data_IF_156125413146
#
_entry.id   IF_156125413146
#
_cell.length_a   1.000
_cell.length_b   1.000
_cell.length_c   1.000
_cell.angle_alpha   90.00
_cell.angle_beta   90.00
_cell.angle_gamma   90.00
#
_symmetry.space_group_name_H-M   'P 1'
#
loop_
_entity.id
_entity.type
_entity.pdbx_description
1 polymer ?
#
# COMPACT_ATOMS: atom_id res chain seq x y z
N UNK A 1 -8.77 19.57 -28.52
CA UNK A 1 -7.84 19.15 -28.19
C UNK A 1 -6.50 19.73 -26.68
N UNK A 2 -6.85 19.35 -25.54
CA UNK A 2 -6.16 19.77 -24.63
C UNK A 2 -5.00 18.88 -24.29
N UNK A 3 -3.61 19.93 -24.30
CA UNK A 3 -2.38 18.82 -24.17
C UNK A 3 -2.20 18.54 -22.58
N UNK A 4 -2.42 17.43 -22.66
CA UNK A 4 -1.87 16.78 -21.73
C UNK A 4 -0.42 16.79 -21.54
N UNK A 5 -0.54 17.28 -21.03
CA UNK A 5 1.44 17.97 -20.36
C UNK A 5 1.63 16.76 -19.33
N UNK A 6 2.37 15.41 -19.91
CA UNK A 6 3.04 14.25 -19.52
C UNK A 6 3.94 14.70 -18.70
N UNK A 7 3.66 15.17 -17.07
CA UNK A 7 4.77 15.64 -16.06
C UNK A 7 6.03 14.60 -16.18
N UNK A 8 7.18 15.14 -16.58
CA UNK A 8 8.47 14.25 -16.29
C UNK A 8 8.84 13.52 -14.98
N UNK A 9 9.22 12.62 -14.89
CA UNK A 9 8.97 12.26 -13.98
C UNK A 9 10.33 12.99 -12.86
N UNK A 10 10.10 14.20 -11.72
CA UNK A 10 11.01 14.71 -10.88
C UNK A 10 11.82 14.21 -10.52
N UNK A 11 12.40 13.14 -10.24
CA UNK A 11 13.18 12.31 -9.31
C UNK A 11 12.71 11.75 -8.60
N UNK A 12 11.31 12.02 -7.92
CA UNK A 12 10.91 12.06 -6.82
C UNK A 12 10.24 10.62 -6.77
N UNK A 13 10.64 9.85 -5.63
CA UNK A 13 9.59 8.84 -5.40
C UNK A 13 8.61 8.83 -4.16
N UNK A 14 7.75 8.37 -4.30
CA UNK A 14 6.30 8.57 -3.67
C UNK A 14 6.03 6.70 -3.02
N UNK A 15 6.02 7.36 -1.35
CA UNK A 15 6.20 5.90 -0.61
C UNK A 15 4.27 6.01 -0.35
N UNK A 16 3.78 4.86 -0.44
CA UNK A 16 2.29 4.59 -0.27
C UNK A 16 2.68 3.70 1.28
N UNK A 17 2.34 4.22 2.44
CA UNK A 17 2.63 3.29 3.48
C UNK A 17 1.41 2.96 3.81
N UNK A 18 1.74 1.54 5.36
CA UNK A 18 0.92 0.97 5.42
C UNK A 18 0.09 1.09 6.93
N UNK A 19 -1.16 0.84 7.24
CA UNK A 19 -1.43 1.00 8.31
C UNK A 19 -2.45 1.99 9.08
N UNK A 20 -3.32 2.76 7.33
CA UNK A 20 -3.72 4.01 8.27
C UNK A 20 -4.96 3.68 9.10
N UNK A 21 -5.61 2.96 9.43
CA UNK A 21 -5.82 2.70 10.32
C UNK A 21 -5.64 1.75 11.61
N UNK A 22 -4.76 1.20 11.39
CA UNK A 22 -3.66 0.00 12.32
C UNK A 22 -2.54 0.74 13.13
N UNK A 23 -2.11 1.92 12.62
CA UNK A 23 -0.92 2.62 13.34
C UNK A 23 -1.23 4.12 13.52
N UNK A 24 -2.51 4.77 13.74
CA UNK A 24 -2.76 5.79 14.17
C UNK A 24 -2.06 6.46 14.55
N UNK A 25 -1.40 6.05 15.94
CA UNK A 25 -0.48 6.63 16.97
C UNK A 25 0.84 6.50 16.58
N UNK A 26 1.53 5.72 15.59
CA UNK A 26 2.96 6.23 14.56
C UNK A 26 2.53 7.36 13.63
N UNK A 27 1.75 7.35 13.00
CA UNK A 27 1.41 8.16 11.56
C UNK A 27 1.69 9.97 12.49
N UNK A 28 0.38 10.33 13.89
CA UNK A 28 0.50 11.27 14.78
C UNK A 28 1.84 11.72 15.00
N UNK A 29 2.77 11.50 15.29
CA UNK A 29 4.54 11.12 15.43
C UNK A 29 4.78 11.95 14.49
N UNK A 30 5.16 10.73 13.33
CA UNK A 30 5.98 10.55 12.20
C UNK A 30 5.77 11.81 11.13
N UNK A 31 4.16 12.02 10.71
CA UNK A 31 4.14 12.89 9.98
C UNK A 31 4.55 14.67 10.17
N UNK A 32 4.15 15.16 11.38
CA UNK A 32 4.91 16.34 11.90
C UNK A 32 6.41 16.38 11.79
N UNK A 33 7.33 15.11 12.07
CA UNK A 33 8.41 15.18 12.40
C UNK A 33 9.05 15.14 10.50
N UNK A 34 8.16 14.55 9.98
CA UNK A 34 8.41 14.53 7.89
C UNK A 34 8.82 15.59 7.50
N UNK A 35 7.28 16.45 8.40
CA UNK A 35 7.28 18.07 7.08
C UNK A 35 8.21 19.22 7.57
N UNK A 36 8.02 19.15 9.64
CA UNK A 36 8.96 20.02 10.33
C UNK A 36 10.77 19.65 9.99
N UNK A 37 11.04 18.59 9.70
CA UNK A 37 12.37 18.36 9.95
C UNK A 37 12.82 17.83 8.51
N UNK A 38 12.38 18.39 7.00
CA UNK A 38 12.87 17.70 6.10
C UNK A 38 14.15 17.41 5.92
N UNK A 39 15.18 17.73 6.60
CA UNK A 39 16.70 17.53 6.25
C UNK A 39 16.80 16.18 7.59
N UNK A 40 16.09 15.39 7.84
CA UNK A 40 16.50 14.18 8.47
C UNK A 40 16.01 13.43 7.10
N UNK A 41 15.29 13.60 6.22
CA UNK A 41 15.02 12.71 4.71
C UNK A 41 15.45 12.59 3.54
N UNK A 42 15.51 11.61 2.59
CA UNK A 42 15.87 11.81 1.54
C UNK A 42 15.09 12.80 0.80
N UNK A 43 15.75 13.67 -0.06
CA UNK A 43 15.28 14.80 -0.69
C UNK A 43 14.43 14.15 -1.72
N UNK A 44 14.58 13.23 -2.32
CA UNK A 44 13.73 12.38 -3.48
C UNK A 44 12.44 11.85 -2.71
N UNK A 45 12.36 11.93 -1.69
CA UNK A 45 11.31 10.93 -0.93
C UNK A 45 9.98 11.61 -0.57
N UNK A 46 8.77 11.19 -0.72
CA UNK A 46 7.87 11.77 -0.89
C UNK A 46 6.11 10.55 -0.04
N UNK A 47 5.30 11.09 0.85
CA UNK A 47 4.27 9.93 1.02
C UNK A 47 3.08 10.54 -0.20
N UNK A 48 3.05 9.72 -1.06
CA UNK A 48 2.28 9.51 -1.81
C UNK A 48 0.78 9.29 -1.04
N UNK A 49 0.81 8.17 -0.37
CA UNK A 49 -0.75 7.85 0.31
C UNK A 49 -0.19 6.96 1.52
N UNK A 50 -1.20 7.28 2.74
CA UNK A 50 -1.42 5.75 3.47
C UNK A 50 -2.32 5.17 3.48
N UNK A 51 -2.32 4.02 3.67
CA UNK A 51 -3.56 2.54 2.77
C UNK A 51 -3.74 1.63 4.34
N UNK A 52 -5.32 1.36 4.33
CA UNK A 52 -5.34 0.39 5.35
C UNK A 52 -7.08 0.60 5.04
N UNK A 53 -7.68 -0.64 6.06
CA UNK A 53 -9.13 -0.69 6.30
C UNK A 53 -8.74 -1.42 7.31
N UNK A 54 -10.37 -0.73 8.30
CA UNK A 54 -10.69 -1.30 9.52
C UNK A 54 -10.97 -2.88 9.82
N UNK A 55 -10.44 -3.65 11.29
CA UNK A 55 -10.37 -4.86 11.25
C UNK A 55 -11.87 -5.53 10.72
N UNK A 56 -13.11 -5.16 10.92
CA UNK A 56 -14.22 -5.82 10.71
C UNK A 56 -15.01 -5.30 9.32
N UNK A 57 -13.59 -4.97 8.50
CA UNK A 57 -14.50 -4.23 7.14
C UNK A 57 -14.57 -6.11 6.30
N UNK A 58 -15.83 -5.68 5.82
CA UNK A 58 -16.45 -6.98 4.93
C UNK A 58 -15.32 -7.02 3.58
N UNK A 59 -15.77 -6.10 3.01
CA UNK A 59 -14.37 -5.77 1.63
C UNK A 59 -13.00 -5.69 2.05
N UNK A 60 -12.67 -5.74 2.87
CA UNK A 60 -10.98 -5.30 3.60
C UNK A 60 -10.57 -6.58 3.21
N UNK A 61 -10.83 -8.15 3.14
CA UNK A 61 -10.44 -9.44 3.09
C UNK A 61 -9.86 -9.85 4.83
N UNK A 62 -9.80 -9.35 5.83
CA UNK A 62 -9.74 -9.69 6.66
C UNK A 62 -8.16 -10.26 7.07
N UNK A 63 -7.08 -9.83 6.52
CA UNK A 63 -6.04 -9.65 7.05
C UNK A 63 -5.04 -9.40 8.43
N UNK A 64 -6.23 -8.29 8.89
CA UNK A 64 -5.94 -7.65 10.23
C UNK A 64 -6.79 -7.64 10.99
N UNK A 65 -6.59 -7.84 11.83
CA UNK A 65 -7.28 -8.09 13.04
C UNK A 65 -7.65 -7.03 14.08
N UNK A 66 -6.98 -5.98 13.86
CA UNK A 66 -6.84 -4.39 14.48
C UNK A 66 -6.79 -3.70 13.87
N UNK A 67 -7.36 -2.36 14.42
CA UNK A 67 -7.01 -1.31 14.15
C UNK A 67 -8.21 0.05 14.56
N UNK A 68 -8.04 1.47 14.56
CA UNK A 68 -8.73 2.03 14.93
C UNK A 68 -10.16 2.40 14.20
N UNK A 69 -11.33 2.40 14.91
CA UNK A 69 -12.69 2.21 13.85
C UNK A 69 -13.24 3.61 13.78
N UNK A 70 -11.93 4.65 13.94
CA UNK A 70 -12.19 6.70 14.15
C UNK A 70 -11.61 6.71 12.39
N UNK A 71 -12.49 6.35 11.63
CA UNK A 71 -12.13 6.90 10.04
C UNK A 71 -12.03 8.25 9.88
N UNK A 72 -12.93 8.92 11.03
CA UNK A 72 -13.19 10.56 11.36
C UNK A 72 -11.90 11.08 11.14
N UNK A 73 -11.32 10.25 12.66
CA UNK A 73 -9.94 10.82 12.91
C UNK A 73 -8.80 10.45 11.83
N UNK A 74 -8.94 9.44 11.24
CA UNK A 74 -7.64 9.27 10.51
C UNK A 74 -7.50 10.17 9.05
N UNK A 75 -8.83 10.30 8.72
CA UNK A 75 -9.04 11.07 7.46
C UNK A 75 -8.69 12.59 7.93
N UNK A 76 -9.32 13.07 9.13
CA UNK A 76 -8.21 14.51 9.93
C UNK A 76 -6.47 14.22 9.59
N UNK A 77 -6.37 13.38 9.98
CA UNK A 77 -4.69 13.45 10.14
C UNK A 77 -3.80 13.66 8.67
N UNK A 78 -4.54 12.34 7.94
CA UNK A 78 -4.44 12.62 6.02
C UNK A 78 -4.48 13.74 5.27
N UNK A 79 -6.01 14.61 5.83
CA UNK A 79 -5.97 15.71 4.97
C UNK A 79 -5.15 17.07 6.03
N UNK A 80 -4.65 16.98 7.04
CA UNK A 80 -3.87 17.91 7.73
C UNK A 80 -2.54 18.34 6.74
N UNK A 81 -2.23 16.66 6.15
CA UNK A 81 -0.77 16.93 5.61
C UNK A 81 -0.56 16.97 4.09
N UNK A 82 -1.84 16.69 3.72
CA UNK A 82 -2.60 16.70 2.21
C UNK A 82 -1.95 15.55 1.44
N UNK A 83 -2.09 13.95 2.51
CA UNK A 83 -1.84 13.01 2.18
C UNK A 83 -2.99 12.51 1.67
N UNK A 84 -3.18 11.48 0.52
CA UNK A 84 -4.19 10.53 -0.08
C UNK A 84 -4.41 9.31 1.15
N UNK A 85 -5.85 9.04 1.54
CA UNK A 85 -5.99 7.93 2.35
C UNK A 85 -6.36 7.13 1.33
N UNK A 86 -6.22 5.95 1.19
CA UNK A 86 -6.53 4.35 0.90
C UNK A 86 -7.40 3.63 1.54
N UNK A 87 -8.25 3.16 1.48
CA UNK A 87 -9.32 1.98 1.94
C UNK A 87 -8.80 0.78 1.05
N UNK A 88 -8.30 -0.34 1.82
CA UNK A 88 -7.96 -1.49 1.18
C UNK A 88 -9.10 -2.63 1.40
N UNK A 89 -9.66 -2.75 0.10
CA UNK A 89 -10.78 -3.59 0.05
C UNK A 89 -11.06 -4.17 -1.39
N UNK A 90 -9.58 -5.52 -0.27
CA UNK A 90 -8.78 -6.54 -1.65
C UNK A 90 -9.15 -8.00 -1.09
N UNK A 91 -10.94 -7.71 -0.76
CA UNK A 91 -11.48 -9.20 -0.91
C UNK A 91 -11.79 -9.61 -2.25
N UNK A 92 -11.36 -11.00 -2.33
CA UNK A 92 -11.20 -11.47 -4.05
C UNK A 92 -12.70 -12.12 -3.89
N UNK A 93 -13.37 -12.29 -3.31
CA UNK A 93 -14.32 -13.36 -2.94
C UNK A 93 -15.87 -12.32 -3.18
N UNK A 94 -15.96 -11.01 -2.92
CA UNK A 94 -17.57 -10.32 -3.00
C UNK A 94 -18.33 -11.16 -4.17
N UNK A 95 -19.55 -10.96 -3.59
CA UNK A 95 -20.74 -11.13 -4.58
C UNK A 95 -21.77 -10.11 -3.95
N UNK A 96 -22.51 -10.08 -5.28
CA UNK A 96 -23.57 -8.92 -4.78
C UNK A 96 -24.31 -8.59 -3.61
N UNK A 97 -24.41 -9.65 -2.57
CA UNK A 97 -25.14 -9.76 -1.81
C UNK A 97 -24.49 -8.92 -0.63
N UNK A 98 -23.18 -8.81 -0.93
CA UNK A 98 -21.78 -7.95 -0.36
C UNK A 98 -22.14 -6.54 -0.40
N UNK A 99 -22.68 -6.21 -1.77
CA UNK A 99 -22.34 -4.82 -2.13
C UNK A 99 -23.38 -3.82 -1.17
N UNK A 100 -24.33 -4.29 -0.31
CA UNK A 100 -24.69 -3.81 0.62
C UNK A 100 -24.38 -3.60 2.03
N UNK A 101 -23.27 -3.21 2.47
CA UNK A 101 -22.60 -3.60 3.67
C UNK A 101 -23.12 -2.19 4.24
N UNK A 102 -23.51 -1.66 4.91
CA UNK A 102 -23.35 -0.53 5.58
C UNK A 102 -22.20 0.05 5.41
N UNK A 103 -21.40 -0.65 6.62
CA UNK A 103 -20.19 0.25 7.14
C UNK A 103 -18.79 0.18 6.01
N UNK A 104 -18.82 -0.72 4.93
CA UNK A 104 -18.06 -0.03 3.79
C UNK A 104 -18.50 0.94 3.11
N UNK A 105 -19.65 1.07 2.85
CA UNK A 105 -20.41 2.34 2.46
C UNK A 105 -20.07 3.33 2.56
N UNK A 106 -20.77 3.48 3.84
CA UNK A 106 -20.21 4.74 4.83
C UNK A 106 -18.73 5.26 4.73
N UNK A 107 -17.90 3.98 4.81
CA UNK A 107 -16.37 4.37 4.21
C UNK A 107 -16.07 4.60 3.17
N UNK A 108 -16.51 4.80 1.86
CA UNK A 108 -16.63 5.18 0.84
C UNK A 108 -17.06 6.66 0.40
N UNK A 109 -17.85 7.00 1.29
CA UNK A 109 -19.56 8.35 1.32
C UNK A 109 -18.05 9.44 1.70
N UNK A 110 -17.70 8.77 3.62
CA UNK A 110 -16.85 9.74 3.61
C UNK A 110 -15.50 10.03 2.85
N UNK A 111 -14.58 9.14 2.36
CA UNK A 111 -13.39 9.12 1.67
C UNK A 111 -13.91 9.90 0.36
N UNK A 112 -15.27 9.49 -0.35
CA UNK A 112 -15.25 10.53 -1.81
C UNK A 112 -15.26 12.25 -1.20
N UNK A 113 -15.97 12.25 -0.52
CA UNK A 113 -16.43 14.16 0.18
C UNK A 113 -14.85 14.43 0.39
N UNK A 114 -13.78 14.55 0.67
CA UNK A 114 -12.52 14.58 0.66
C UNK A 114 -11.97 15.83 0.04
N UNK A 115 -12.20 17.06 0.24
CA UNK A 115 -11.15 17.96 -0.77
C UNK A 115 -10.59 18.59 -0.86
N UNK A 116 -9.55 18.21 0.63
CA UNK A 116 -8.36 18.37 0.40
C UNK A 116 -7.25 18.04 -0.35
N UNK A 117 -7.71 16.47 -0.23
CA UNK A 117 -6.94 15.42 -1.15
C UNK A 117 -7.74 14.40 -1.62
N UNK A 118 -7.87 13.95 -3.19
CA UNK A 118 -8.40 12.67 -3.94
C UNK A 118 -7.75 11.36 -3.11
N UNK A 119 -8.79 10.71 -2.34
CA UNK A 119 -8.60 9.67 -1.57
C UNK A 119 -8.93 8.44 -2.66
N UNK A 120 -8.32 6.97 -2.25
CA UNK A 120 -8.38 5.74 -3.39
C UNK A 120 -8.82 4.60 -2.50
N UNK A 121 -8.93 3.64 -3.43
CA UNK A 121 -9.15 2.30 -2.89
C UNK A 121 -8.36 1.49 -3.42
N UNK A 122 -7.12 0.39 -2.90
CA UNK A 122 -7.05 -0.78 -3.09
C UNK A 122 -7.68 -1.92 -3.20
N UNK A 123 -7.84 -2.39 -4.66
CA UNK A 123 -9.40 -3.18 -5.17
C UNK A 123 -9.12 -4.41 -6.01
N UNK A 124 -9.59 -5.58 -5.47
CA UNK A 124 -9.32 -6.81 -6.66
C UNK A 124 -10.49 -6.95 -7.06
N UNK A 125 -11.84 -6.77 -6.59
CA UNK A 125 -13.02 -7.43 -7.39
C UNK A 125 -13.82 -6.41 -8.88
N UNK A 126 -13.77 -7.46 -9.66
CA UNK A 126 -14.65 -5.73 -10.65
C UNK A 126 -15.82 -5.69 -10.86
N UNK A 127 -16.61 -6.85 -10.00
CA UNK A 127 -17.72 -6.18 -9.47
C UNK A 127 -17.65 -4.99 -8.33
N UNK A 128 -16.84 -5.18 -7.53
CA UNK A 128 -16.77 -4.28 -6.43
C UNK A 128 -16.31 -2.83 -7.07
N UNK A 129 -15.15 -2.89 -7.80
CA UNK A 129 -15.06 -2.03 -8.94
C UNK A 129 -15.95 -0.68 -9.50
N UNK A 130 -17.17 -1.92 -10.11
CA UNK A 130 -17.84 -1.07 -11.04
C UNK A 130 -19.15 -0.60 -9.93
N UNK A 131 -19.16 -1.54 -8.90
CA UNK A 131 -20.16 -0.54 -7.31
C UNK A 131 -19.78 0.37 -7.51
N UNK A 132 -18.69 0.79 -6.79
CA UNK A 132 -17.86 1.86 -6.41
C UNK A 132 -18.15 2.93 -7.09
N UNK A 133 -17.36 2.97 -8.27
CA UNK A 133 -17.19 3.61 -9.56
C UNK A 133 -18.45 4.46 -9.64
N UNK A 134 -19.14 3.58 -10.40
CA UNK A 134 -20.87 4.38 -10.18
C UNK A 134 -21.32 5.03 -8.70
N UNK A 135 -21.27 4.54 -7.69
CA UNK A 135 -21.91 5.15 -6.47
C UNK A 135 -21.03 6.08 -6.17
N UNK A 136 -19.40 6.21 -5.92
CA UNK A 136 -18.41 6.87 -5.46
C UNK A 136 -17.87 7.76 -6.03
N UNK A 137 -17.93 8.54 -7.45
CA UNK A 137 -17.05 8.83 -8.40
C UNK A 137 -15.32 9.44 -8.05
N UNK A 138 -15.78 10.27 -6.74
CA UNK A 138 -14.71 11.28 -6.27
C UNK A 138 -13.45 10.12 -5.62
N UNK A 139 -13.59 8.83 -5.54
CA UNK A 139 -12.73 8.32 -5.54
C UNK A 139 -11.69 7.46 -6.55
N UNK A 140 -10.45 7.35 -6.69
CA UNK A 140 -9.60 6.48 -7.72
C UNK A 140 -9.34 5.26 -7.01
N UNK A 141 -9.10 4.26 -8.05
CA UNK A 141 -8.70 3.07 -7.70
C UNK A 141 -7.06 2.43 -8.15
N UNK A 142 -6.80 1.62 -7.06
CA UNK A 142 -5.84 0.87 -7.19
C UNK A 142 -5.68 -0.64 -7.75
N UNK A 143 -4.72 -0.98 -8.58
CA UNK A 143 -5.13 -2.90 -8.80
C UNK A 143 -4.08 -3.17 -7.78
N UNK A 144 -4.93 -4.41 -6.91
CA UNK A 144 -4.42 -4.73 -5.70
C UNK A 144 -3.27 -6.09 -6.42
N UNK A 145 -1.98 -6.19 -5.15
CA UNK A 145 -1.24 -7.52 -5.36
C UNK A 145 -2.04 -8.76 -5.05
N UNK A 146 -3.32 -8.14 -4.27
CA UNK A 146 -4.47 -9.98 -4.50
C UNK A 146 -4.06 -10.47 -5.44
N UNK A 147 -4.57 -9.49 -6.82
CA UNK A 147 -4.57 -10.03 -8.16
C UNK A 147 -3.58 -10.86 -8.45
N UNK A 148 -2.57 -11.30 -8.00
CA UNK A 148 -0.81 -11.90 -7.88
C UNK A 148 -0.93 -12.25 -9.82
N UNK A 149 -0.68 -10.64 -10.29
CA UNK A 149 -0.17 -10.75 -11.56
C UNK A 149 0.73 -11.32 -11.61
N UNK A 150 1.06 -12.21 -12.03
CA UNK A 150 2.68 -12.59 -12.15
C UNK A 150 3.59 -13.00 -13.75
N UNK A 151 2.37 -13.02 -15.02
CA UNK A 151 2.52 -12.72 -16.06
C UNK A 151 2.97 -11.25 -16.33
N UNK A 152 3.39 -11.05 -16.93
CA UNK A 152 4.13 -9.45 -17.71
C UNK A 152 2.61 -9.13 -18.65
N UNK A 153 2.24 -9.69 -19.65
CA UNK A 153 1.21 -9.34 -20.64
C UNK A 153 0.35 -9.35 -19.65
N UNK A 154 -0.30 -10.10 -18.43
CA UNK A 154 -1.07 -9.62 -17.31
C UNK A 154 -1.25 -8.68 -17.06
N UNK A 155 0.01 -7.86 -16.92
CA UNK A 155 0.44 -6.71 -16.25
C UNK A 155 -0.03 -5.61 -17.37
N UNK A 156 0.79 -5.70 -18.33
CA UNK A 156 0.11 -5.12 -19.48
C UNK A 156 -1.43 -4.56 -19.71
N UNK A 157 -1.98 -5.62 -19.43
CA UNK A 157 -3.13 -6.06 -19.94
C UNK A 157 -3.85 -4.83 -19.17
N UNK A 158 -3.73 -4.87 -17.65
CA UNK A 158 -4.26 -4.25 -16.41
C UNK A 158 -3.76 -2.88 -16.21
N UNK A 159 -2.49 -2.24 -17.08
CA UNK A 159 -1.83 -1.26 -16.75
C UNK A 159 -2.70 -0.38 -18.00
N UNK A 160 -3.07 -1.05 -19.16
CA UNK A 160 -4.08 -0.63 -20.26
C UNK A 160 -5.62 0.17 -19.68
N UNK A 161 -5.67 -0.87 -18.46
CA UNK A 161 -7.20 -0.06 -17.92
C UNK A 161 -7.12 0.95 -17.69
N UNK A 162 -7.89 1.85 -18.19
CA UNK A 162 -8.67 3.55 -17.57
C UNK A 162 -9.35 3.89 -16.35
N UNK A 163 -9.47 2.79 -15.44
CA UNK A 163 -10.36 2.36 -14.14
C UNK A 163 -8.89 2.71 -13.08
N UNK A 164 -7.70 1.74 -13.98
CA UNK A 164 -6.99 2.14 -12.57
C UNK A 164 -5.86 3.47 -12.74
N UNK A 165 -5.37 4.62 -11.62
CA UNK A 165 -4.71 5.26 -11.55
C UNK A 165 -3.24 4.24 -11.55
N UNK A 166 -3.41 3.27 -10.23
CA UNK A 166 -1.92 2.54 -10.17
C UNK A 166 -2.31 1.34 -10.01
N UNK A 167 -1.30 0.23 -10.36
CA UNK A 167 -1.42 -1.55 -10.53
C UNK A 167 0.06 -1.75 -9.57
N UNK A 168 -0.36 -2.52 -8.75
CA UNK A 168 0.17 -3.17 -7.83
C UNK A 168 0.90 -4.61 -8.57
N UNK A 169 2.01 -4.87 -9.57
CA UNK A 169 2.12 -6.07 -9.96
C UNK A 169 3.25 -6.99 -8.89
N UNK A 170 2.49 -8.41 -9.23
CA UNK A 170 3.04 -9.09 -7.96
C UNK A 170 4.71 -9.23 -8.16
N UNK A 171 4.96 -8.97 -6.45
CA UNK A 171 6.72 -8.57 -6.45
C UNK A 171 7.82 -9.07 -7.37
N UNK A 172 7.16 -10.89 -7.92
CA UNK A 172 8.63 -11.55 -8.62
C UNK A 172 8.62 -10.86 -9.74
N UNK A 173 7.88 -9.89 -10.47
CA UNK A 173 8.22 -8.52 -11.24
C UNK A 173 9.00 -7.56 -11.23
N UNK A 174 9.63 -7.20 -9.48
CA UNK A 174 10.14 -6.22 -9.68
C UNK A 174 11.70 -6.14 -10.04
N UNK A 175 12.00 -7.43 -10.26
CA UNK A 175 13.47 -6.95 -10.56
C UNK A 175 13.26 -7.53 -12.69
N UNK A 176 12.45 -7.38 -13.26
CA UNK A 176 12.53 -7.81 -14.46
C UNK A 176 12.23 -6.44 -15.78
N UNK A 177 13.87 -6.18 -15.39
CA UNK A 177 13.93 -5.13 -15.85
C UNK A 177 14.07 -4.65 -17.33
N UNK A 178 14.01 -6.17 -18.05
CA UNK A 178 14.22 -6.11 -19.70
C UNK A 178 12.75 -5.67 -20.29
N UNK A 179 11.45 -6.47 -19.34
CA UNK A 179 10.45 -6.17 -19.96
C UNK A 179 9.78 -4.78 -18.97
N UNK A 180 10.36 -4.14 -18.29
CA UNK A 180 9.89 -3.37 -17.15
C UNK A 180 9.84 -1.85 -18.55
N UNK A 181 11.49 -1.96 -18.98
CA UNK A 181 12.15 -1.24 -19.84
C UNK A 181 11.42 -0.96 -20.93
N UNK A 182 10.27 -2.02 -21.52
CA UNK A 182 9.55 -1.71 -22.47
C UNK A 182 8.26 -0.99 -22.31
N UNK A 183 7.74 -0.64 -21.00
CA UNK A 183 6.54 0.05 -20.78
C UNK A 183 6.37 1.25 -21.32
N UNK A 184 5.35 1.98 -21.89
CA UNK A 184 5.72 3.50 -22.16
C UNK A 184 5.53 4.16 -21.17
N UNK A 185 6.01 5.77 -20.88
CA UNK A 185 5.72 6.42 -19.90
C UNK A 185 4.58 6.67 -18.92
N UNK A 186 3.61 6.49 -19.64
CA UNK A 186 2.00 6.36 -19.16
C UNK A 186 2.12 4.78 -18.23
N UNK A 187 2.73 3.69 -19.00
CA UNK A 187 2.44 2.67 -17.86
C UNK A 187 3.19 2.81 -16.87
N UNK A 188 4.27 3.22 -17.09
CA UNK A 188 5.19 3.19 -15.76
C UNK A 188 4.86 4.10 -14.65
N UNK A 189 3.95 5.48 -14.82
CA UNK A 189 3.73 6.19 -13.81
C UNK A 189 2.64 5.27 -13.13
N UNK A 190 1.77 4.21 -13.94
CA UNK A 190 1.37 3.59 -13.12
C UNK A 190 1.43 2.32 -12.13
N UNK A 191 2.77 2.05 -12.67
CA UNK A 191 3.56 0.76 -11.61
C UNK A 191 3.94 1.21 -10.14
N UNK A 192 3.21 0.36 -9.66
CA UNK A 192 2.93 0.52 -8.02
C UNK A 192 3.84 -0.25 -7.01
N UNK A 193 5.60 -0.07 -7.08
CA UNK A 193 5.76 -1.98 -7.03
C UNK A 193 6.19 -1.79 -4.72
N UNK A 194 5.70 -3.68 -4.62
CA UNK A 194 5.97 -3.53 -3.86
C UNK A 194 7.02 -4.40 -2.96
N UNK A 195 7.67 -3.23 -2.32
CA UNK A 195 9.36 -3.23 -2.23
C UNK A 195 9.72 -4.06 -1.34
N UNK A 196 8.74 -4.40 -0.01
CA UNK A 196 9.67 -5.45 1.05
C UNK A 196 9.22 -6.60 0.96
N UNK A 197 8.09 -7.13 0.32
CA UNK A 197 7.83 -8.54 0.62
C UNK A 197 8.28 -9.76 0.94
N UNK A 198 8.14 -10.62 2.11
CA UNK A 198 8.72 -11.17 2.40
C UNK A 198 8.32 -13.12 2.10
N UNK A 199 7.06 -12.79 1.34
CA UNK A 199 6.94 -13.83 0.84
C UNK A 199 7.94 -14.89 -0.09
N UNK A 200 7.92 -16.45 0.12
CA UNK A 200 8.90 -17.03 -0.57
C UNK A 200 8.73 -16.95 -2.30
N UNK A 201 10.08 -16.96 -2.82
CA UNK A 201 9.89 -16.16 -4.20
C UNK A 201 9.02 -17.04 -5.35
N UNK A 202 9.40 -18.76 -5.23
CA UNK A 202 8.67 -19.15 -5.98
C UNK A 202 7.41 -19.71 -5.47
N UNK A 203 6.97 -19.12 -4.42
CA UNK A 203 5.18 -19.90 -3.95
C UNK A 203 4.10 -19.33 -5.11
N UNK A 204 3.82 -20.70 -5.16
CA UNK A 204 2.46 -21.29 -6.53
C UNK A 204 1.32 -20.74 -5.58
N UNK A 205 1.10 -20.68 -4.13
CA UNK A 205 0.05 -20.72 -3.58
C UNK A 205 -0.32 -19.55 -3.15
N UNK A 206 0.01 -18.21 -3.44
CA UNK A 206 -0.01 -16.76 -2.82
C UNK A 206 -1.51 -16.37 -3.45
N UNK A 207 -2.24 -16.98 -4.61
CA UNK A 207 -3.61 -16.68 -4.51
C UNK A 207 -4.69 -17.58 -3.46
N UNK A 208 -4.14 -18.61 -3.61
CA UNK A 208 -5.03 -19.78 -2.53
C UNK A 208 -5.06 -19.02 -1.32
N UNK A 209 -3.49 -18.54 -0.48
CA UNK A 209 -3.66 -17.87 0.65
C UNK A 209 -4.61 -16.80 0.40
N UNK A 210 -4.58 -15.64 -0.38
CA UNK A 210 -5.36 -14.55 -0.37
C UNK A 210 -6.84 -14.76 -0.87
N UNK A 211 -7.03 -15.86 -1.36
CA UNK A 211 -8.96 -16.83 -1.18
C UNK A 211 -8.92 -16.92 0.06
N UNK A 212 -8.50 -17.79 0.21
CA UNK A 212 -8.94 -18.12 2.49
C UNK A 212 -8.88 -17.20 3.06
N UNK A 213 -8.01 -16.39 3.03
CA UNK A 213 -8.22 -14.58 3.80
C UNK A 213 -9.60 -14.42 3.57
N UNK A 214 -9.62 -13.89 2.31
CA UNK A 214 -11.10 -13.71 1.94
C UNK A 214 -12.72 -14.42 1.89
N UNK A 215 -12.16 -15.21 2.29
CA UNK A 215 -13.18 -16.47 2.80
C UNK A 215 -13.34 -16.47 4.17
N UNK A 216 -12.45 -16.12 4.93
CA UNK A 216 -12.63 -15.83 6.27
C UNK A 216 -13.48 -14.56 6.77
N UNK A 217 -13.02 -13.37 5.73
CA UNK A 217 -13.45 -12.28 6.10
C UNK A 217 -15.12 -12.42 5.61
N UNK A 218 -15.78 -12.87 5.28
CA UNK A 218 -16.89 -13.47 4.72
C UNK A 218 -17.51 -14.23 5.89
N UNK A 219 -17.12 -15.14 6.75
CA UNK A 219 -17.64 -15.60 7.68
C UNK A 219 -18.00 -17.00 6.77
N UNK A 220 -17.24 -17.68 6.15
CA UNK A 220 -16.98 -18.74 5.72
C UNK A 220 -16.29 -19.00 6.30
N UNK A 221 -16.98 -20.90 6.64
CA UNK A 221 -16.51 -22.07 7.45
C UNK A 221 -15.15 -22.78 6.72
N UNK A 222 -14.25 -22.96 6.74
CA UNK A 222 -13.07 -22.70 5.77
C UNK A 222 -12.16 -22.66 6.76
N UNK A 223 -10.95 -23.89 6.50
CA UNK A 223 -9.88 -24.12 7.18
C UNK A 223 -8.83 -23.35 6.79
N UNK A 224 -8.16 -23.29 8.23
CA UNK A 224 -6.97 -22.31 7.94
C UNK A 224 -5.60 -22.30 6.71
N UNK A 225 -5.12 -21.61 5.84
CA UNK A 225 -4.23 -22.13 5.22
C UNK A 225 -3.22 -21.92 5.94
N UNK A 226 -2.58 -23.35 5.62
CA UNK A 226 -1.27 -23.81 6.19
C UNK A 226 0.16 -23.20 4.49
N UNK A 227 0.50 -22.26 5.39
CA UNK A 227 1.82 -21.96 3.89
C UNK A 227 3.16 -23.43 4.11
N UNK A 228 3.49 -23.60 2.79
CA UNK A 228 3.95 -25.21 2.32
C UNK A 228 5.53 -24.33 2.43
N UNK A 229 5.35 -23.31 2.16
CA UNK A 229 6.73 -22.72 1.68
C UNK A 229 7.98 -22.22 2.25
N UNK A 230 9.03 -22.33 1.61
CA UNK A 230 10.20 -22.59 2.57
C UNK A 230 10.01 -21.05 3.24
N UNK A 231 10.13 -21.46 4.74
CA UNK A 231 10.55 -20.11 5.88
C UNK A 231 8.87 -19.76 6.17
N UNK A 232 7.66 -20.08 5.59
CA UNK A 232 6.22 -19.35 5.70
C UNK A 232 5.92 -19.55 7.15
N UNK A 233 6.18 -20.91 7.59
CA UNK A 233 5.69 -20.10 9.17
C UNK A 233 6.79 -19.61 10.37
N UNK A 234 7.82 -18.81 9.68
CA UNK A 234 8.60 -17.85 10.68
C UNK A 234 8.43 -17.03 10.81
N UNK A 235 7.04 -16.14 10.67
CA UNK A 235 6.78 -14.93 10.03
C UNK A 235 8.01 -14.07 9.57
N UNK A 236 7.16 -12.39 9.65
CA UNK A 236 7.67 -11.73 8.91
C UNK A 236 9.02 -10.76 9.62
N UNK A 237 10.22 -10.89 8.95
CA UNK A 237 11.48 -10.34 9.51
C UNK A 237 11.97 -9.39 8.30
N UNK A 238 12.47 -8.16 8.64
CA UNK A 238 12.68 -7.21 7.30
C UNK A 238 14.07 -8.29 7.36
N UNK A 239 15.28 -8.07 8.01
CA UNK A 239 16.62 -8.50 7.51
C UNK A 239 16.13 -10.11 6.16
N UNK A 240 15.19 -10.57 6.70
CA UNK A 240 14.53 -11.94 5.66
C UNK A 240 13.81 -11.17 4.25
N UNK A 241 13.38 -9.96 3.87
CA UNK A 241 12.89 -9.62 3.39
C UNK A 241 14.16 -8.83 2.31
N UNK A 242 15.20 -8.69 3.12
CA UNK A 242 16.00 -7.91 2.09
C UNK A 242 16.99 -8.80 1.57
N UNK A 243 16.55 -10.38 1.89
CA UNK A 243 17.32 -11.58 1.72
C UNK A 243 16.97 -11.78 0.00
N UNK A 244 15.17 -11.88 -0.23
CA UNK A 244 14.61 -11.99 -1.11
C UNK A 244 15.37 -11.19 -2.45
N UNK A 245 14.89 -12.14 -4.04
CA UNK A 245 15.43 -11.50 -4.99
C UNK A 245 14.79 -10.64 -5.14
N UNK A 246 13.35 -10.20 -4.90
CA UNK A 246 12.41 -9.09 -5.31
C UNK A 246 12.83 -7.91 -4.80
N UNK A 247 13.46 -7.80 -3.49
CA UNK A 247 13.49 -6.36 -2.61
C UNK A 247 14.02 -5.31 -3.22
N UNK A 248 13.60 -4.45 -3.02
CA UNK A 248 13.90 -2.90 -4.19
C UNK A 248 14.13 -2.41 -2.72
N UNK A 249 15.78 -2.08 -2.48
CA UNK A 249 16.41 -1.25 -1.77
C UNK A 249 16.04 0.40 -2.01
N UNK A 250 16.50 1.10 -1.01
CA UNK A 250 16.63 2.77 -1.57
C UNK A 250 17.81 2.44 -2.15
N UNK A 251 19.10 2.43 -2.55
CA UNK A 251 20.12 2.58 -3.35
C UNK A 251 19.57 1.93 -5.40
N UNK A 252 18.85 0.54 -4.95
CA UNK A 252 18.14 0.39 -6.54
C UNK A 252 16.92 1.56 -6.63
N UNK A 253 15.82 2.18 -5.47
CA UNK A 253 14.68 3.00 -6.44
C UNK A 253 15.76 4.48 -6.81
N UNK A 254 16.61 5.23 -6.20
CA UNK A 254 17.55 6.03 -7.17
C UNK A 254 18.34 6.23 -7.78
N UNK A 255 18.71 4.87 -7.60
CA UNK A 255 20.12 4.73 -8.92
C UNK A 255 19.55 3.53 -10.70
N UNK A 256 18.16 3.09 -10.06
CA UNK A 256 17.41 2.42 -10.98
C UNK A 256 16.30 2.62 -11.50
N UNK A 257 15.42 2.45 -10.49
CA UNK A 257 13.80 2.89 -10.61
C UNK A 257 13.16 4.45 -11.44
N UNK A 258 14.15 5.53 -10.41
CA UNK A 258 13.54 6.89 -10.75
C UNK A 258 14.48 6.91 -12.19
N UNK A 259 15.82 6.89 -12.64
CA UNK A 259 16.46 6.74 -13.72
C UNK A 259 15.53 6.37 -14.50
N UNK A 260 14.59 5.07 -14.64
CA UNK A 260 13.81 4.36 -15.41
C UNK A 260 12.60 4.63 -15.56
N UNK A 261 11.91 5.71 -14.88
CA UNK A 261 10.33 6.52 -15.24
C UNK A 261 9.57 6.14 -14.04
N UNK A 262 10.23 4.94 -13.10
CA UNK A 262 9.55 4.24 -12.10
C UNK A 262 9.27 5.37 -10.63
N UNK A 263 8.20 5.85 -10.07
CA UNK A 263 8.29 6.91 -9.48
C UNK A 263 7.38 6.27 -7.95
N UNK A 264 6.10 5.04 -8.17
CA UNK A 264 5.49 4.33 -7.14
C UNK A 264 5.99 3.08 -6.31
N UNK A 265 6.15 3.71 -4.38
CA UNK A 265 6.84 2.40 -4.12
C UNK A 265 5.93 2.25 -2.84
N UNK A 266 5.25 0.91 -2.80
CA UNK A 266 4.59 0.35 -1.76
C UNK A 266 5.49 -0.36 -0.94
N UNK A 267 5.52 0.20 0.66
CA UNK A 267 5.64 -0.73 1.55
C UNK A 267 4.71 -1.74 2.41
N UNK A 268 4.87 -2.80 2.41
CA UNK A 268 3.96 -3.59 2.95
C UNK A 268 4.25 -3.47 4.71
N UNK A 269 3.06 -3.82 5.26
CA UNK A 269 3.31 -3.80 6.76
C UNK A 269 2.08 -3.66 7.53
N UNK A 270 1.02 -3.73 6.95
CA UNK A 270 -0.15 -3.65 8.33
C UNK A 270 -0.50 -4.64 9.55
N UNK A 271 -0.27 -5.73 9.32
CA UNK A 271 0.01 -6.76 10.05
C UNK A 271 1.09 -6.93 10.58
N UNK A 272 1.79 -6.26 10.72
CA UNK A 272 3.52 -6.76 11.50
C UNK A 272 3.60 -5.55 12.74
N UNK A 273 2.79 -4.97 13.42
CA UNK A 273 3.02 -3.43 13.84
C UNK A 273 3.45 -2.48 14.20
N UNK A 274 3.36 -1.50 14.76
CA UNK A 274 4.13 0.01 14.59
C UNK A 274 5.45 0.10 14.28
N UNK A 275 6.40 -0.75 15.61
CA UNK A 275 7.43 -0.92 15.44
C UNK A 275 8.31 -1.67 14.58
N UNK A 276 8.09 -2.05 13.71
CA UNK A 276 8.25 -2.95 12.56
C UNK A 276 8.16 -2.02 10.76
N UNK A 277 6.92 -1.17 11.10
CA UNK A 277 6.67 -0.27 10.38
C UNK A 277 7.28 0.92 10.51
N UNK A 278 7.80 1.07 11.61
CA UNK A 278 8.76 2.59 12.39
C UNK A 278 10.02 2.40 11.00
N UNK A 279 10.78 0.88 11.84
CA UNK A 279 12.12 0.56 11.22
C UNK A 279 11.90 0.71 9.70
N UNK A 280 10.88 0.35 8.71
CA UNK A 280 10.74 0.67 7.04
C UNK A 280 10.59 1.87 7.03
N UNK A 281 10.15 3.15 7.43
CA UNK A 281 10.24 4.12 7.56
C UNK A 281 11.75 4.70 7.52
N UNK A 282 12.38 4.26 8.79
CA UNK A 282 13.86 4.68 9.32
C UNK A 282 14.67 4.15 7.76
N UNK A 283 14.40 3.14 7.41
CA UNK A 283 14.98 2.57 6.10
C UNK A 283 14.80 3.17 4.78
N UNK A 284 13.51 3.32 4.38
CA UNK A 284 13.42 4.10 3.05
C UNK A 284 12.74 5.58 2.91
N UNK A 285 12.83 6.19 4.59
CA UNK A 285 12.50 7.48 3.64
C UNK A 285 13.87 8.56 4.67
N UNK A 286 14.36 7.68 5.65
CA UNK A 286 15.26 8.76 6.78
C UNK A 286 16.64 8.55 6.28
N UNK A 287 17.47 9.10 6.00
CA UNK A 287 18.81 9.58 6.11
C UNK A 287 19.76 8.72 7.06
N UNK A 288 20.38 7.97 6.48
CA UNK A 288 21.31 7.14 7.66
C UNK A 288 22.14 7.62 9.17
N UNK A 289 22.69 9.02 8.78
CA UNK A 289 22.76 9.31 9.47
C UNK A 289 21.68 10.00 10.56
N UNK A 290 20.47 10.19 10.27
CA UNK A 290 19.13 10.47 11.42
C UNK A 290 18.18 9.64 11.70
N UNK A 291 18.76 8.26 10.80
CA UNK A 291 17.59 7.22 11.80
C UNK A 291 17.66 7.12 13.03
N UNK A 292 18.68 6.96 13.91
CA UNK A 292 18.98 7.28 15.61
C UNK A 292 18.14 8.01 16.00
N UNK A 293 18.12 9.12 15.36
CA UNK A 293 17.49 10.87 16.39
C UNK A 293 16.49 10.78 15.61
N UNK A 294 15.51 10.06 14.70
CA UNK A 294 14.09 10.19 14.12
C UNK A 294 13.83 8.94 15.10
N UNK A 295 13.79 8.01 15.57
CA UNK A 295 13.35 6.65 16.34
C UNK A 295 13.75 7.03 18.02
N UNK A 296 14.33 7.86 18.44
CA UNK A 296 14.81 8.63 19.47
C UNK A 296 13.54 9.54 19.45
N UNK A 297 13.17 10.57 18.94
CA UNK A 297 12.12 11.48 18.77
C UNK A 297 10.61 10.66 18.55
N UNK A 298 10.36 9.72 18.14
CA UNK A 298 9.06 8.98 17.59
C UNK A 298 8.60 8.30 19.16
N UNK A 299 10.02 7.73 19.86
CA UNK A 299 10.09 6.92 21.27
C UNK A 299 10.00 7.94 22.28
N UNK A 300 10.59 8.36 22.21
CA UNK A 300 10.28 9.88 23.52
C UNK A 300 8.70 10.24 23.52
N UNK A 301 8.21 10.49 22.84
CA UNK A 301 6.93 11.10 22.21
C UNK A 301 5.97 9.83 22.49
N UNK A 302 5.67 8.80 22.29
CA UNK A 302 5.34 7.87 22.99
C UNK A 302 5.25 7.50 24.05
N UNK A 303 6.72 7.90 24.84
CA UNK A 303 6.47 7.47 26.51
C UNK A 303 6.37 8.29 27.71
N UNK A 304 6.21 9.69 26.87
CA UNK A 304 5.76 10.88 27.21
C UNK A 304 4.04 10.55 27.88
N UNK A 305 3.54 10.66 26.99
CA UNK A 305 2.29 9.87 27.30
C UNK A 305 1.43 8.92 27.68
N UNK A 306 2.88 8.29 28.14
CA UNK A 306 2.69 7.31 29.64
C UNK A 306 2.56 7.43 30.90
N UNK A 307 3.07 8.68 31.11
CA UNK A 307 3.30 8.91 32.83
C UNK A 307 2.68 10.64 32.47
#
# INVERSE_FOLDING_TARGET
MTQETCEKCDGTAYFHLPGLFEFYGLYSLFLPLFYNHREYFYDWCEIGSIYGAPADCLWGGGRVGFGDDEAEKVLRLTQKYGISARLTFSNSLIKQEHLSDRKCNRLCEMFSESKATQNGIIICSDLLLEYIGKNYPGLYFVSSTTKVLTDFIQLEKELSREDFRFVVPDFRLNKAFDKLGTLTERQKSKVEFLCNECCYFGCTDRKSCYENVSRKSLCEDCEDFICRSPGGNEGYKFSKAMENPAFIGTDDIENTYLPMGFNQFKIEGRGLGSAVVLEFLLYYMTKPEYRLKVREEIYLDSMLDLF
#
